data_IF_433162854786
#
_entry.id   IF_433162854786
#
_cell.length_a   1.000
_cell.length_b   1.000
_cell.length_c   1.000
_cell.angle_alpha   90.00
_cell.angle_beta   90.00
_cell.angle_gamma   90.00
#
_symmetry.space_group_name_H-M   'P 1'
#
loop_
_entity.id
_entity.type
_entity.pdbx_description
1 polymer ?
#
# COMPACT_ATOMS: atom_id res chain seq x y z
N UNK A 1 -13.50 11.77 -10.38
CA UNK A 1 -13.98 12.02 -8.70
C UNK A 1 -12.88 12.67 -7.88
N UNK A 2 -12.84 13.83 -7.24
CA UNK A 2 -11.57 14.45 -6.91
C UNK A 2 -11.27 13.78 -5.49
N UNK A 3 -9.83 13.67 -5.06
CA UNK A 3 -9.24 13.60 -3.52
C UNK A 3 -10.27 13.86 -2.18
N UNK A 4 -10.50 15.60 -2.36
CA UNK A 4 -11.07 16.15 -1.89
C UNK A 4 -12.75 15.99 -1.28
N UNK A 5 -13.11 15.65 -2.82
CA UNK A 5 -14.68 15.01 -2.25
C UNK A 5 -14.82 13.66 -1.44
N UNK A 6 -14.12 12.70 -1.87
CA UNK A 6 -13.79 11.71 -1.11
C UNK A 6 -14.22 11.51 0.41
N UNK A 7 -13.02 12.36 0.69
CA UNK A 7 -12.67 13.16 2.19
C UNK A 7 -13.73 13.74 2.69
N UNK A 8 -14.72 15.03 1.64
CA UNK A 8 -15.86 15.67 2.09
C UNK A 8 -16.84 14.27 2.35
N UNK A 9 -16.70 13.55 1.94
CA UNK A 9 -17.87 12.72 1.82
C UNK A 9 -17.74 12.23 3.48
N UNK A 10 -16.48 11.70 4.25
CA UNK A 10 -16.37 10.78 5.18
C UNK A 10 -15.06 10.10 5.06
N UNK A 11 -14.46 9.43 3.91
CA UNK A 11 -13.24 8.88 4.12
C UNK A 11 -12.59 9.39 5.20
N UNK A 12 -11.86 8.21 5.67
CA UNK A 12 -10.27 8.84 6.71
C UNK A 12 -9.17 8.40 5.90
N UNK A 13 -9.59 7.50 5.54
CA UNK A 13 -8.26 7.05 4.43
C UNK A 13 -8.54 6.36 2.86
N UNK A 14 -8.02 7.10 2.44
CA UNK A 14 -7.70 7.27 0.38
C UNK A 14 -6.73 6.34 0.17
N UNK A 15 -6.68 4.98 -0.56
CA UNK A 15 -5.66 4.70 -1.00
C UNK A 15 -5.37 4.93 -2.74
N UNK A 16 -5.24 5.15 -3.50
CA UNK A 16 -5.00 5.40 -5.03
C UNK A 16 -3.86 4.83 -5.76
N UNK A 17 -4.02 3.45 -6.09
CA UNK A 17 -2.82 2.71 -6.53
C UNK A 17 -2.50 2.96 -8.04
N UNK A 18 -1.34 3.44 -8.36
CA UNK A 18 -1.20 3.81 -10.25
C UNK A 18 -0.32 2.36 -10.63
N UNK A 19 -0.58 1.35 -9.80
CA UNK A 19 0.14 -0.37 -10.23
C UNK A 19 1.49 -0.16 -9.83
N UNK A 20 2.51 -0.46 -11.17
CA UNK A 20 3.32 -0.52 -10.55
C UNK A 20 4.32 0.68 -10.00
N UNK A 21 3.51 2.00 -10.82
CA UNK A 21 4.24 3.30 -10.41
C UNK A 21 3.88 3.58 -8.75
N UNK A 22 3.69 2.62 -7.58
CA UNK A 22 3.41 3.02 -6.32
C UNK A 22 1.53 3.41 -6.13
N UNK A 23 1.93 4.01 -5.26
CA UNK A 23 0.28 4.52 -4.86
C UNK A 23 0.12 5.64 -4.00
N UNK A 24 -0.58 6.13 -3.57
CA UNK A 24 -0.60 7.61 -3.23
C UNK A 24 -1.76 7.17 -1.67
N UNK A 25 -1.57 7.56 -0.14
CA UNK A 25 -2.24 7.56 1.10
C UNK A 25 -3.10 8.86 0.63
N UNK A 26 -4.22 9.34 1.12
CA UNK A 26 -4.88 10.31 1.48
C UNK A 26 -5.20 10.20 3.04
N UNK A 27 -5.16 11.40 3.97
CA UNK A 27 -5.51 11.04 5.11
C UNK A 27 -6.48 12.50 5.28
N UNK A 28 -6.73 12.74 6.74
CA UNK A 28 -8.08 13.64 6.83
C UNK A 28 -6.58 15.13 6.68
N UNK A 29 -5.50 15.03 7.04
CA UNK A 29 -5.30 16.44 7.04
C UNK A 29 -3.43 16.23 5.83
N UNK A 30 -3.29 14.77 5.69
CA UNK A 30 -2.01 14.79 4.95
C UNK A 30 -1.93 13.59 4.23
N UNK A 31 -0.83 14.15 3.15
CA UNK A 31 -0.83 13.08 1.70
C UNK A 31 0.62 12.09 2.10
N UNK A 32 0.51 10.99 2.15
CA UNK A 32 1.56 9.86 1.59
C UNK A 32 2.07 9.66 0.24
N UNK A 33 3.23 9.43 -0.65
CA UNK A 33 3.34 8.64 -1.47
C UNK A 33 4.26 7.41 -1.48
N UNK A 34 3.54 6.53 -1.89
CA UNK A 34 5.47 5.23 -1.76
C UNK A 34 6.05 5.34 -3.27
N UNK A 35 7.24 5.12 -2.71
CA UNK A 35 8.40 5.07 -3.88
C UNK A 35 7.87 3.70 -5.29
N UNK A 36 8.14 3.86 -6.12
CA UNK A 36 8.29 2.58 -6.96
C UNK A 36 9.17 1.54 -6.45
N UNK A 37 8.55 0.29 -6.47
CA UNK A 37 9.10 -0.59 -5.56
C UNK A 37 10.02 -1.43 -6.90
N UNK A 38 11.30 -0.98 -6.47
CA UNK A 38 12.48 -1.64 -7.04
C UNK A 38 13.23 -2.60 -6.29
N UNK A 39 12.65 -3.97 -5.92
CA UNK A 39 13.96 -5.33 -5.50
C UNK A 39 14.40 -5.96 -6.49
N UNK A 40 14.49 -5.44 -7.71
CA UNK A 40 15.31 -6.26 -8.56
C UNK A 40 14.65 -7.61 -8.94
N UNK A 41 13.39 -8.35 -8.61
CA UNK A 41 12.37 -9.30 -8.92
C UNK A 41 11.22 -9.10 -9.93
N UNK A 42 11.66 -10.19 -10.79
CA UNK A 42 10.31 -9.94 -12.22
C UNK A 42 8.58 -9.59 -11.59
N UNK A 43 8.01 -8.74 -11.78
CA UNK A 43 6.22 -8.76 -11.62
C UNK A 43 6.10 -10.31 -12.30
N UNK A 44 5.49 -11.44 -11.36
CA UNK A 44 4.73 -12.43 -11.79
C UNK A 44 3.41 -12.40 -11.81
N UNK A 45 2.85 -11.52 -11.16
CA UNK A 45 1.33 -11.86 -10.98
C UNK A 45 0.66 -10.82 -10.93
N UNK A 46 -0.08 -10.41 -10.96
CA UNK A 46 -1.10 -8.56 -10.92
C UNK A 46 -2.50 -9.08 -10.01
N UNK A 47 -3.03 -9.94 -10.07
CA UNK A 47 -3.96 -10.98 -9.39
C UNK A 47 -4.05 -10.75 -7.84
N UNK A 48 -4.96 -10.15 -7.50
CA UNK A 48 -5.16 -9.73 -5.82
C UNK A 48 -4.09 -8.97 -5.19
N UNK A 49 -3.51 -8.25 -6.34
CA UNK A 49 -2.18 -7.22 -5.60
C UNK A 49 -3.23 -6.00 -4.96
N UNK A 50 -4.38 -5.38 -5.62
CA UNK A 50 -5.00 -4.70 -4.41
C UNK A 50 -6.09 -5.19 -3.28
N UNK A 51 -6.34 -6.60 -3.50
CA UNK A 51 -6.76 -7.33 -2.53
C UNK A 51 -5.71 -7.32 -0.78
N UNK A 52 -4.48 -7.88 -1.72
CA UNK A 52 -3.57 -7.94 -0.75
C UNK A 52 -2.77 -6.45 -0.16
N UNK A 53 -3.38 -5.14 -0.83
CA UNK A 53 -3.02 -3.78 -0.41
C UNK A 53 -4.09 -3.83 1.09
N UNK A 54 -5.32 -4.07 0.48
CA UNK A 54 -6.19 -3.93 1.30
C UNK A 54 -6.31 -4.59 2.66
N UNK A 55 -6.07 -6.10 2.54
CA UNK A 55 -5.37 -6.96 3.76
C UNK A 55 -4.41 -6.16 4.53
N UNK A 56 -3.20 -5.80 3.70
CA UNK A 56 -2.41 -5.19 4.59
C UNK A 56 -2.49 -3.97 4.96
N UNK A 57 -3.26 -3.12 4.81
CA UNK A 57 -3.68 -1.85 5.71
C UNK A 57 -4.15 -2.10 6.70
N UNK A 58 -5.30 -3.33 6.62
CA UNK A 58 -5.92 -3.75 7.93
C UNK A 58 -5.61 -4.40 8.55
N UNK A 59 -4.63 -4.92 8.43
CA UNK A 59 -4.04 -5.96 9.53
C UNK A 59 -3.17 -5.24 10.26
N UNK A 60 -2.61 -4.33 9.65
CA UNK A 60 -1.69 -2.99 10.68
C UNK A 60 -2.91 -1.99 11.40
N UNK A 61 -3.79 -1.38 10.71
CA UNK A 61 -4.86 -0.62 11.19
C UNK A 61 -5.18 -1.38 12.37
N UNK A 62 -5.84 -2.47 12.48
CA UNK A 62 -6.63 -3.13 13.17
C UNK A 62 -5.31 -3.24 14.90
N UNK A 63 -3.64 -3.12 14.65
CA UNK A 63 -3.18 -3.00 15.57
C UNK A 63 -2.88 -1.93 16.24
N UNK A 64 -2.68 -0.93 15.60
CA UNK A 64 -2.25 0.52 16.11
C UNK A 64 -3.11 1.08 15.51
N UNK A 65 -4.01 1.45 14.56
CA UNK A 65 -4.57 2.21 13.98
C UNK A 65 -3.76 3.69 13.52
N UNK A 66 -2.53 3.13 13.05
CA UNK A 66 -1.46 4.04 12.26
C UNK A 66 -1.47 4.05 10.58
N UNK A 67 -2.43 4.88 10.42
CA UNK A 67 -2.55 4.87 8.91
C UNK A 67 -1.45 4.51 7.84
N UNK A 68 -0.22 5.35 8.25
CA UNK A 68 0.97 5.51 7.65
C UNK A 68 1.91 4.19 7.64
N UNK A 69 1.79 3.52 8.95
CA UNK A 69 2.43 2.09 9.08
C UNK A 69 1.54 1.18 8.47
N UNK A 70 -0.14 0.89 8.53
CA UNK A 70 -0.61 0.44 7.46
C UNK A 70 -0.68 0.62 5.82
N UNK A 71 -0.07 1.83 5.83
CA UNK A 71 0.41 2.33 4.15
C UNK A 71 1.50 1.09 3.97
N UNK A 72 2.49 1.31 4.71
CA UNK A 72 3.60 0.82 4.55
C UNK A 72 3.66 -0.34 4.12
N UNK A 73 2.71 -1.51 5.20
CA UNK A 73 2.39 -2.82 4.98
C UNK A 73 1.73 -3.13 4.08
N UNK A 74 0.47 -2.32 3.43
CA UNK A 74 -0.43 -2.06 2.26
C UNK A 74 0.89 -2.24 0.83
N UNK A 75 1.45 -1.46 0.81
CA UNK A 75 2.43 -1.19 -0.43
C UNK A 75 3.45 -2.93 -0.39
N UNK A 76 3.94 -2.78 0.38
CA UNK A 76 4.33 -4.64 0.96
C UNK A 76 3.79 -5.82 0.16
N UNK A 77 2.57 -6.04 1.16
CA UNK A 77 1.77 -7.01 0.77
C UNK A 77 1.14 -6.62 -0.64
N UNK A 78 1.12 -5.78 -1.39
CA UNK A 78 0.85 -5.77 -2.61
C UNK A 78 2.06 -5.94 -3.47
N UNK A 79 2.99 -6.12 -3.33
CA UNK A 79 4.69 -6.01 -4.18
C UNK A 79 4.64 -6.95 -3.63
N UNK A 80 4.30 -7.97 -2.66
CA UNK A 80 5.12 -9.25 -2.47
C UNK A 80 4.09 -9.96 -3.10
N UNK A 81 3.01 -9.97 -2.90
CA UNK A 81 1.88 -10.85 -4.21
C UNK A 81 2.25 -10.60 -5.62
N UNK A 82 2.52 -9.34 -6.18
CA UNK A 82 3.14 -9.28 -7.66
C UNK A 82 4.96 -10.41 -7.83
N UNK A 83 5.59 -10.63 -7.13
CA UNK A 83 6.87 -11.72 -6.94
C UNK A 83 6.23 -12.89 -6.54
N UNK A 84 4.96 -13.31 -6.80
CA UNK A 84 4.40 -14.66 -6.85
C UNK A 84 3.69 -15.14 -7.60
N UNK A 85 3.44 -16.43 -7.95
CA UNK A 85 2.22 -16.74 -8.90
C UNK A 85 1.01 -16.87 -7.90
N UNK A 86 1.07 -17.28 -6.50
CA UNK A 86 0.07 -17.47 -5.65
C UNK A 86 -0.21 -16.18 -4.67
N UNK A 87 -0.12 -16.55 -3.20
CA UNK A 87 -0.35 -16.22 -2.23
C UNK A 87 0.84 -15.82 -1.67
N UNK A 88 1.54 -14.60 -1.23
CA UNK A 88 3.12 -14.57 -0.68
C UNK A 88 2.86 -15.06 1.13
N UNK A 89 3.81 -15.47 1.42
CA UNK A 89 3.83 -15.95 2.92
C UNK A 89 3.97 -14.81 3.65
N UNK A 90 3.81 -14.76 4.86
CA UNK A 90 3.77 -13.38 5.84
C UNK A 90 5.67 -12.99 5.89
N UNK A 91 6.65 -13.93 5.68
CA UNK A 91 7.88 -13.19 5.75
C UNK A 91 8.10 -12.56 4.43
N UNK A 92 7.78 -13.24 3.19
CA UNK A 92 7.70 -12.58 2.09
C UNK A 92 7.12 -11.20 2.11
N UNK A 93 6.24 -10.91 2.71
CA UNK A 93 5.72 -9.78 2.62
C UNK A 93 6.60 -8.57 3.84
N UNK A 94 6.71 -9.49 5.06
CA UNK A 94 7.66 -8.16 5.46
C UNK A 94 9.10 -8.09 5.25
N UNK A 95 9.80 -8.77 4.66
CA UNK A 95 10.98 -8.76 3.51
C UNK A 95 10.77 -7.47 2.44
N UNK A 96 9.40 -7.11 2.17
CA UNK A 96 9.39 -6.27 1.59
C UNK A 96 8.97 -4.53 1.81
N UNK A 97 9.23 -4.65 2.97
CA UNK A 97 9.22 -3.14 3.62
C UNK A 97 10.45 -2.98 4.01
N UNK A 98 11.71 -3.55 3.26
CA UNK A 98 12.87 -2.80 3.23
C UNK A 98 13.14 -2.01 2.40
N UNK A 99 12.29 -2.22 1.18
CA UNK A 99 12.17 -1.60 -0.27
C UNK A 99 10.80 -0.52 -0.18
N UNK A 100 10.28 -0.53 1.00
CA UNK A 100 8.98 0.71 0.33
C UNK A 100 9.84 1.70 1.79
N UNK A 101 9.41 2.99 1.21
CA UNK A 101 9.72 4.28 1.10
C UNK A 101 8.46 4.92 1.33
N UNK A 102 8.00 5.83 2.34
CA UNK A 102 6.83 6.68 2.14
C UNK A 102 7.27 8.45 2.39
N UNK A 103 6.66 8.73 1.78
CA UNK A 103 7.09 10.21 1.52
C UNK A 103 6.02 11.27 2.03
N UNK A 104 5.96 12.29 2.87
CA UNK A 104 4.44 13.42 2.89
C UNK A 104 5.20 14.73 1.87
N UNK A 105 3.97 14.02 1.35
CA UNK A 105 3.92 15.26 -0.29
C UNK A 105 3.05 16.51 0.29
N UNK A 106 2.29 16.54 1.03
CA UNK A 106 1.26 17.70 1.37
C UNK A 106 0.75 17.42 3.03
#
# INVERSE_FOLDING_TARGET
MSRKKLLEMGAKNVIISYGAHGSMLFTEDKVYESNEIEDGREILNTNACRDAMIAGFLANMAKNSDSVAAYQMAVAAASATARVIDLPTREQIVTMLDYVEIEEIE
#
